data_IF_383877572919
#
_entry.id   IF_383877572919
#
_cell.length_a   1.000
_cell.length_b   1.000
_cell.length_c   1.000
_cell.angle_alpha   90.00
_cell.angle_beta   90.00
_cell.angle_gamma   90.00
#
_symmetry.space_group_name_H-M   'P 1'
#
loop_
_entity.id
_entity.type
_entity.pdbx_description
1 polymer ?
#
# COMPACT_ATOMS: atom_id res chain seq x y z
N UNK A 1 -8.49 -14.47 -7.04
CA UNK A 1 -8.62 -14.28 -5.57
C UNK A 1 -9.63 -13.67 -4.96
N UNK A 2 -10.23 -14.43 -3.83
CA UNK A 2 -11.53 -13.70 -3.05
C UNK A 2 -11.01 -12.41 -2.19
N UNK A 3 -11.39 -11.71 -1.86
CA UNK A 3 -10.76 -10.06 -1.04
C UNK A 3 -11.71 -10.03 0.03
N UNK A 4 -11.19 -9.98 1.45
CA UNK A 4 -12.34 -9.95 2.17
C UNK A 4 -11.76 -7.94 2.67
N UNK A 5 -12.77 -7.00 3.01
CA UNK A 5 -12.33 -5.72 3.39
C UNK A 5 -12.07 -6.14 5.23
N UNK A 6 -10.93 -5.33 5.26
CA UNK A 6 -10.79 -5.65 6.55
C UNK A 6 -10.40 -3.97 6.82
N UNK A 7 -11.27 -3.29 7.52
CA UNK A 7 -11.33 -1.39 7.84
C UNK A 7 -10.43 -1.36 8.95
N UNK A 8 -10.17 -2.14 9.76
CA UNK A 8 -8.85 -2.28 10.92
C UNK A 8 -7.57 -2.09 10.57
N UNK A 9 -7.60 -2.62 9.14
CA UNK A 9 -6.04 -2.77 9.19
C UNK A 9 -5.77 -1.17 7.71
N UNK A 10 -4.18 -0.93 8.05
CA UNK A 10 -4.14 0.23 7.59
C UNK A 10 -2.92 -0.32 5.96
N UNK A 11 -2.64 -1.78 5.95
CA UNK A 11 -1.79 -2.11 4.92
C UNK A 11 -2.56 -3.92 4.89
N UNK A 12 -2.46 -3.87 3.58
CA UNK A 12 -3.37 -5.14 2.39
C UNK A 12 -2.33 -6.25 2.99
N UNK A 13 -3.04 -7.64 3.06
CA UNK A 13 -2.49 -8.90 3.33
C UNK A 13 -2.83 -9.61 2.76
N UNK A 14 -1.47 -10.78 2.56
CA UNK A 14 -1.79 -11.85 1.47
C UNK A 14 -1.15 -13.08 1.52
N UNK A 15 -1.25 -13.73 1.77
CA UNK A 15 -0.56 -14.81 1.36
C UNK A 15 0.69 -15.19 0.83
N UNK A 16 1.76 -15.81 1.11
CA UNK A 16 2.73 -16.04 0.50
C UNK A 16 2.57 -17.02 -1.13
N UNK A 17 2.01 -18.16 -0.63
CA UNK A 17 1.45 -18.65 -1.85
C UNK A 17 0.98 -18.07 -2.97
N UNK A 18 0.49 -16.66 -2.76
CA UNK A 18 0.03 -16.09 -4.03
C UNK A 18 0.67 -14.83 -4.45
N UNK A 19 1.80 -15.37 -3.98
CA UNK A 19 3.34 -13.78 -4.73
C UNK A 19 4.35 -14.65 -4.98
N UNK A 20 4.72 -14.09 -6.17
CA UNK A 20 5.77 -14.38 -6.83
C UNK A 20 6.58 -13.80 -6.00
N UNK A 21 8.36 -14.39 -5.89
CA UNK A 21 9.16 -13.89 -5.39
C UNK A 21 9.94 -12.75 -6.12
N UNK A 22 9.80 -12.71 -7.25
CA UNK A 22 9.89 -11.46 -7.97
C UNK A 22 9.09 -10.33 -7.61
N UNK A 23 7.84 -10.63 -6.97
CA UNK A 23 7.20 -9.22 -6.58
C UNK A 23 7.69 -8.38 -5.20
N UNK A 24 8.33 -9.36 -4.46
CA UNK A 24 8.80 -9.03 -3.27
C UNK A 24 9.88 -7.77 -3.21
N UNK A 25 9.29 -6.74 -2.84
CA UNK A 25 10.02 -5.44 -2.77
C UNK A 25 11.58 -5.20 -2.05
N UNK A 26 11.29 -5.99 -1.33
CA UNK A 26 12.70 -5.75 -0.45
C UNK A 26 13.05 -4.87 1.15
N UNK A 27 11.17 -4.70 0.70
CA UNK A 27 10.99 -3.29 1.69
C UNK A 27 10.05 -4.11 3.09
N UNK A 28 9.74 -3.77 4.40
CA UNK A 28 9.53 -4.35 5.67
C UNK A 28 8.28 -3.67 5.92
N UNK A 29 7.17 -3.97 6.34
CA UNK A 29 6.64 -3.56 7.50
C UNK A 29 6.61 -4.41 9.11
N UNK A 30 6.10 -3.51 9.90
CA UNK A 30 6.11 -4.16 11.24
C UNK A 30 4.46 -4.07 11.62
N UNK A 31 4.15 -4.99 11.97
CA UNK A 31 2.46 -5.34 12.55
C UNK A 31 2.77 -5.58 13.56
N UNK A 32 1.43 -5.18 14.42
CA UNK A 32 1.15 -5.70 15.73
C UNK A 32 -0.14 -6.78 15.13
N UNK A 33 0.08 -7.95 16.35
CA UNK A 33 -1.05 -8.79 15.98
C UNK A 33 -1.79 -8.40 17.40
N UNK A 34 -2.93 -8.51 16.56
CA UNK A 34 -4.38 -8.19 17.34
C UNK A 34 -4.61 -8.95 18.75
N UNK A 35 -4.22 -10.06 18.87
CA UNK A 35 -4.35 -11.21 19.75
C UNK A 35 -3.32 -11.33 20.94
N UNK A 36 -1.97 -10.95 20.18
CA UNK A 36 -1.08 -11.11 21.55
C UNK A 36 -0.03 -9.85 21.40
N UNK A 37 -0.32 -9.11 20.81
CA UNK A 37 0.08 -7.98 20.89
C UNK A 37 2.02 -7.58 20.87
N UNK A 38 2.13 -9.47 19.87
CA UNK A 38 3.39 -8.76 19.43
C UNK A 38 3.73 -8.25 18.38
N UNK A 39 4.65 -7.88 18.01
CA UNK A 39 5.03 -7.03 16.72
C UNK A 39 6.09 -8.25 15.55
N UNK A 40 5.15 -8.60 14.94
CA UNK A 40 6.34 -9.16 13.66
C UNK A 40 6.07 -8.11 12.17
N UNK A 41 7.57 -8.55 11.84
CA UNK A 41 8.58 -8.12 10.71
C UNK A 41 7.75 -8.91 8.88
N UNK A 42 7.12 -8.18 8.58
CA UNK A 42 7.11 -9.01 7.05
C UNK A 42 7.16 -8.09 6.05
N UNK A 43 7.49 -9.17 5.16
CA UNK A 43 8.08 -8.33 3.78
C UNK A 43 6.94 -7.43 3.27
N UNK A 44 7.03 -6.81 2.10
CA UNK A 44 6.26 -6.34 1.40
C UNK A 44 6.59 -7.13 -0.33
N UNK A 45 5.10 -6.87 -0.89
CA UNK A 45 4.81 -7.29 -2.18
C UNK A 45 4.22 -5.93 -3.41
N UNK A 46 4.60 -6.07 -4.11
CA UNK A 46 3.78 -5.68 -5.15
C UNK A 46 2.73 -6.29 -5.62
N UNK A 47 1.77 -5.47 -5.79
CA UNK A 47 0.70 -6.80 -6.34
C UNK A 47 0.10 -5.69 -7.10
N UNK A 48 -0.65 -6.39 -8.19
CA UNK A 48 -1.59 -5.46 -8.92
C UNK A 48 -2.64 -6.28 -9.14
N UNK A 49 -4.17 -5.44 -8.31
CA UNK A 49 -5.36 -5.77 -7.90
C UNK A 49 -6.41 -5.46 -8.66
N UNK A 50 -7.34 -6.00 -9.30
CA UNK A 50 -8.27 -6.01 -9.97
C UNK A 50 -9.69 -5.90 -9.13
N UNK A 51 -10.19 -5.44 -8.53
CA UNK A 51 -11.89 -5.25 -7.97
C UNK A 51 -12.57 -3.90 -8.47
N UNK A 52 -14.09 -4.31 -8.80
CA UNK A 52 -15.12 -4.17 -9.15
C UNK A 52 -14.86 -3.23 -9.99
N UNK A 53 -14.13 -4.03 -11.23
CA UNK A 53 -13.70 -2.68 -12.65
C UNK A 53 -12.22 -1.97 -12.36
N UNK A 54 -11.86 -1.70 -11.35
CA UNK A 54 -10.94 -0.98 -10.63
C UNK A 54 -9.50 -1.64 -10.83
N UNK A 55 -8.56 -1.22 -11.57
CA UNK A 55 -7.02 -2.03 -12.11
C UNK A 55 -6.41 -0.83 -11.01
N UNK A 56 -5.22 -1.44 -10.07
CA UNK A 56 -4.50 -0.27 -9.45
C UNK A 56 -3.17 -1.70 -9.19
N UNK A 57 -1.95 -0.89 -8.96
CA UNK A 57 -0.91 -1.45 -8.22
C UNK A 57 -0.98 -0.83 -6.70
N UNK A 58 -0.45 -1.66 -5.99
CA UNK A 58 -0.16 -1.68 -4.29
C UNK A 58 0.56 -2.41 -3.90
N UNK A 59 1.11 -2.17 -2.76
CA UNK A 59 2.09 -3.15 -1.75
C UNK A 59 0.96 -3.77 -0.62
N UNK A 60 1.31 -5.26 -0.97
CA UNK A 60 0.60 -5.59 0.06
C UNK A 60 1.66 -6.72 1.46
N UNK A 61 1.79 -6.56 2.34
CA UNK A 61 2.18 -7.69 3.43
C UNK A 61 1.82 -9.10 3.43
N UNK A 62 3.32 -9.64 3.04
CA UNK A 62 3.17 -10.89 2.65
C UNK A 62 3.15 -11.62 3.95
N UNK A 63 2.24 -12.79 4.21
CA UNK A 63 1.99 -13.79 5.03
C UNK A 63 2.81 -15.03 5.05
N UNK A 64 3.21 -15.67 6.26
CA UNK A 64 4.77 -17.06 6.18
C UNK A 64 3.96 -17.98 5.23
N UNK A 65 4.70 -18.88 4.34
CA UNK A 65 4.00 -19.90 3.46
C UNK A 65 3.38 -20.92 4.21
N UNK A 66 3.41 -20.34 5.87
CA UNK A 66 3.08 -21.64 7.03
C UNK A 66 1.50 -21.33 7.11
N UNK A 67 1.08 -19.95 7.20
CA UNK A 67 -0.27 -18.79 7.09
C UNK A 67 -1.01 -19.39 6.43
N UNK A 68 -2.60 -20.57 6.23
CA UNK A 68 -3.58 -20.31 5.61
C UNK A 68 -4.12 -18.94 5.72
N UNK A 69 -4.06 -18.43 4.44
CA UNK A 69 -5.16 -17.80 4.15
C UNK A 69 -5.85 -17.93 2.85
N UNK A 70 -7.04 -17.92 2.96
CA UNK A 70 -7.81 -18.03 1.68
C UNK A 70 -8.34 -16.67 0.66
N UNK A 71 -8.07 -15.56 1.49
CA UNK A 71 -8.79 -14.44 1.25
C UNK A 71 -7.80 -13.30 0.93
N UNK A 72 -7.38 -12.52 0.18
CA UNK A 72 -7.12 -11.42 -0.04
C UNK A 72 -7.46 -10.18 1.36
N UNK A 73 -6.90 -9.87 2.41
CA UNK A 73 -7.28 -8.59 3.31
C UNK A 73 -7.05 -7.19 2.13
N UNK A 74 -7.85 -6.76 2.15
CA UNK A 74 -8.13 -5.28 1.65
C UNK A 74 -7.94 -4.38 2.62
N UNK A 75 -6.88 -3.76 2.86
CA UNK A 75 -6.89 -2.65 4.16
C UNK A 75 -7.50 -1.46 3.57
N UNK A 76 -7.60 -0.44 4.67
CA UNK A 76 -8.67 0.46 4.87
C UNK A 76 -8.04 1.51 3.47
N UNK A 77 -6.84 1.79 3.32
CA UNK A 77 -6.10 2.91 2.25
C UNK A 77 -6.61 2.44 1.05
N UNK A 78 -6.48 1.32 0.70
CA UNK A 78 -6.14 0.71 -0.75
C UNK A 78 -8.10 0.61 -1.25
N UNK A 79 -8.83 0.39 0.04
CA UNK A 79 -10.38 0.34 -0.72
C UNK A 79 -10.63 2.30 -0.93
N UNK A 80 -10.50 3.03 -0.03
CA UNK A 80 -10.40 4.64 -0.17
C UNK A 80 -9.95 4.88 -1.52
N UNK A 81 -9.02 4.65 -2.02
CA UNK A 81 -8.32 4.72 -3.33
C UNK A 81 -9.21 3.95 -4.03
N UNK A 82 -9.89 2.96 -4.21
CA UNK A 82 -10.65 1.98 -4.88
C UNK A 82 -11.30 3.18 -5.49
N UNK A 83 -12.46 3.42 -4.09
CA UNK A 83 -13.55 4.45 -3.83
C UNK A 83 -13.39 5.76 -4.46
N UNK A 84 -12.17 6.36 -4.68
CA UNK A 84 -11.69 7.60 -4.98
C UNK A 84 -11.74 7.42 -6.72
N UNK A 85 -10.88 6.54 -6.91
CA UNK A 85 -11.04 6.07 -9.00
C UNK A 85 -12.24 5.92 -9.25
N UNK A 86 -13.04 5.28 -8.67
CA UNK A 86 -14.17 5.08 -9.23
C UNK A 86 -15.43 6.47 -8.80
N UNK A 87 -15.56 7.17 -8.29
CA UNK A 87 -15.68 8.35 -8.67
C UNK A 87 -15.16 9.43 -9.55
N UNK A 88 -13.55 9.46 -9.70
CA UNK A 88 -13.20 10.23 -10.66
C UNK A 88 -12.01 9.08 -11.40
N UNK A 89 -12.20 8.74 -12.75
CA UNK A 89 -11.02 7.84 -13.14
C UNK A 89 -10.07 8.43 -13.77
N UNK A 90 -9.79 9.92 -14.21
CA UNK A 90 -8.66 10.41 -14.33
C UNK A 90 -7.45 11.15 -13.68
N UNK A 91 -7.95 10.81 -12.31
CA UNK A 91 -6.86 11.58 -11.01
C UNK A 91 -5.69 11.16 -10.94
N UNK A 92 -4.69 12.09 -11.75
CA UNK A 92 -3.34 11.11 -11.34
C UNK A 92 -2.56 10.91 -9.99
N UNK A 93 -3.82 11.79 -8.99
CA UNK A 93 -2.88 11.89 -8.05
C UNK A 93 -3.14 10.48 -7.26
N UNK A 94 -3.87 9.56 -7.24
CA UNK A 94 -4.83 8.72 -7.14
C UNK A 94 -3.99 6.76 -7.47
N UNK A 95 -2.80 7.33 -7.83
CA UNK A 95 -1.75 6.37 -8.02
C UNK A 95 -0.69 6.31 -6.59
N UNK A 96 -1.08 5.52 -6.05
CA UNK A 96 0.12 4.81 -5.38
C UNK A 96 0.33 5.85 -3.74
N UNK A 97 -0.57 6.11 -2.88
CA UNK A 97 -0.11 7.05 -2.18
C UNK A 97 0.25 5.73 -0.49
N UNK A 98 0.82 4.80 -0.72
CA UNK A 98 2.06 4.21 0.47
C UNK A 98 2.79 5.00 0.53
N UNK A 99 2.98 6.10 1.22
CA UNK A 99 3.79 7.30 1.54
C UNK A 99 5.14 6.67 2.32
N UNK A 100 6.22 5.87 1.90
CA UNK A 100 7.30 5.77 3.15
C UNK A 100 8.03 7.33 3.60
N UNK A 101 8.39 7.08 4.77
CA UNK A 101 8.87 8.14 5.70
C UNK A 101 9.97 8.93 5.12
N UNK A 102 10.90 8.11 4.02
CA UNK A 102 11.80 8.37 3.20
C UNK A 102 11.24 9.53 2.28
N UNK A 103 9.94 9.19 1.57
CA UNK A 103 9.03 9.76 0.46
C UNK A 103 8.81 10.83 1.12
N UNK A 104 8.15 11.03 2.33
CA UNK A 104 7.42 11.78 2.65
C UNK A 104 8.69 13.25 3.11
N UNK A 105 10.01 12.71 2.92
CA UNK A 105 10.84 13.71 3.21
C UNK A 105 11.30 14.31 2.25
N UNK A 106 11.58 13.42 0.75
CA UNK A 106 11.52 13.91 -0.21
C UNK A 106 10.54 15.08 -0.90
N UNK A 107 9.51 14.45 -1.04
CA UNK A 107 7.94 15.78 -0.85
C UNK A 107 8.21 16.90 -0.76
N UNK A 108 8.67 16.71 0.79
CA UNK A 108 8.68 18.28 1.59
C UNK A 108 9.98 18.97 1.15
N UNK A 109 11.02 18.32 0.73
CA UNK A 109 12.05 19.13 0.21
C UNK A 109 11.95 19.83 -1.03
N UNK A 110 11.11 18.83 -2.13
CA UNK A 110 10.68 19.20 -3.17
C UNK A 110 9.76 20.82 -3.51
N UNK A 111 9.05 20.65 -1.81
CA UNK A 111 8.57 21.70 -1.66
C UNK A 111 8.81 22.96 -1.67
N UNK A 112 9.85 22.91 -0.51
CA UNK A 112 10.53 24.08 -0.12
C UNK A 112 11.82 24.45 -1.27
N UNK A 113 12.44 23.43 -2.32
CA UNK A 113 12.67 24.44 -3.03
C UNK A 113 11.86 24.46 -4.31
N UNK A 114 10.76 24.30 -4.52
CA UNK A 114 10.15 25.19 -5.51
C UNK A 114 9.62 26.40 -4.98
N UNK A 115 9.61 26.47 -3.51
CA UNK A 115 8.90 27.70 -2.83
C UNK A 115 9.80 28.72 -2.88
N UNK A 116 11.27 28.33 -2.97
CA UNK A 116 12.28 29.36 -2.58
C UNK A 116 12.64 29.92 -4.17
N UNK A 117 12.85 28.85 -5.27
CA UNK A 117 12.78 29.15 -6.86
C UNK A 117 11.78 30.50 -7.44
N UNK A 118 10.61 30.43 -6.60
CA UNK A 118 9.20 31.28 -6.56
C UNK A 118 9.71 32.67 -6.05
N UNK A 119 10.58 32.46 -5.26
CA UNK A 119 10.97 33.89 -4.69
C UNK A 119 12.06 34.66 -5.11
N UNK A 120 13.08 33.65 -5.57
CA UNK A 120 14.63 34.21 -6.31
C UNK A 120 14.22 34.73 -7.81
N UNK A 121 13.03 34.33 -8.48
CA UNK A 121 12.49 34.89 -9.71
C UNK A 121 11.33 35.76 -9.70
N UNK A 122 11.31 36.86 -9.04
CA UNK A 122 10.61 38.24 -8.55
C UNK A 122 11.53 39.21 -8.87
#
# INVERSE_FOLDING_TARGET
MEVLRDTGSSVDLISFKNVKESYLTGDYVWARQALTNEHTCLALAEIDLEIDGVRLKTKAAVLDPSVEMKHYLLGNKTQELIDAIKKNPYSPELINLVVTRSQTRVARTEKENRFLDSIEGS
#
